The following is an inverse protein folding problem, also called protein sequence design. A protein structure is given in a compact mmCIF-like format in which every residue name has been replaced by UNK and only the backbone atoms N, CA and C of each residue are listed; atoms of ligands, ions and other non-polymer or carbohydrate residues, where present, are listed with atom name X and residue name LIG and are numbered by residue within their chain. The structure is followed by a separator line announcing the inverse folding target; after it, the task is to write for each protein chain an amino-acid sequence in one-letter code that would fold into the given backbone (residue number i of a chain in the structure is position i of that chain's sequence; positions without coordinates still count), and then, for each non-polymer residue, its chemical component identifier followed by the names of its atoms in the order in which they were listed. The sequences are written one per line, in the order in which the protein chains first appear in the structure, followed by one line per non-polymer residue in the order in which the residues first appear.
data_IF_059851059072
#
_entry.id   IF_059851059072
#
_cell.length_a   1.000
_cell.length_b   1.000
_cell.length_c   1.000
_cell.angle_alpha   90.00
_cell.angle_beta   90.00
_cell.angle_gamma   90.00
#
_symmetry.space_group_name_H-M   'P 1'
#
loop_
_entity.id
_entity.type
_entity.pdbx_description
1 polymer ?
#
# COMPACT_ATOMS: atom_id res chain seq x y z
N UNK A 1 32.19 4.80 11.39
CA UNK A 1 30.72 4.71 11.33
C UNK A 1 30.80 4.04 9.92
N UNK A 2 29.76 2.97 9.53
CA UNK A 2 29.63 2.41 8.01
C UNK A 2 29.10 3.44 7.25
N UNK A 3 29.69 2.97 5.80
CA UNK A 3 28.95 4.14 4.92
C UNK A 3 27.32 4.15 4.78
N UNK A 4 26.53 4.95 3.91
CA UNK A 4 25.66 4.58 3.92
C UNK A 4 24.75 3.58 3.49
N UNK A 5 25.13 3.20 2.00
CA UNK A 5 25.07 1.92 1.47
C UNK A 5 25.50 0.68 2.30
N UNK A 6 26.52 0.53 3.03
CA UNK A 6 26.60 -0.62 3.89
C UNK A 6 25.77 -0.87 4.84
N UNK A 7 25.33 0.03 5.11
CA UNK A 7 23.91 -0.17 6.10
C UNK A 7 23.13 -0.78 5.50
N UNK A 8 22.53 0.01 4.28
CA UNK A 8 21.21 -0.84 3.52
C UNK A 8 21.56 -2.09 3.29
N UNK A 9 22.93 -2.67 2.52
CA UNK A 9 23.37 -4.16 2.65
C UNK A 9 22.71 -4.74 3.87
N UNK A 10 23.12 -4.29 5.05
CA UNK A 10 23.29 -4.88 6.02
C UNK A 10 21.48 -5.38 6.12
N UNK A 11 21.11 -4.20 6.62
CA UNK A 11 19.53 -3.60 6.60
C UNK A 11 18.95 -4.96 5.93
N UNK A 12 19.33 -5.64 4.28
CA UNK A 12 18.97 -6.78 3.82
C UNK A 12 19.12 -8.30 4.53
N UNK A 13 19.99 -8.31 5.40
CA UNK A 13 19.85 -9.53 6.16
C UNK A 13 18.58 -10.27 7.01
N UNK A 14 18.01 -9.19 7.38
CA UNK A 14 16.77 -9.86 8.33
C UNK A 14 16.10 -10.23 7.14
N UNK A 15 15.44 -9.50 6.05
CA UNK A 15 14.60 -9.83 4.94
C UNK A 15 14.66 -11.59 4.35
N UNK A 16 15.64 -11.86 4.15
CA UNK A 16 16.56 -12.88 3.70
C UNK A 16 16.54 -14.20 4.54
N UNK A 17 16.81 -13.72 5.92
CA UNK A 17 16.36 -14.28 7.32
C UNK A 17 14.88 -14.66 7.44
N UNK A 18 13.97 -14.04 7.38
CA UNK A 18 12.74 -14.20 7.64
C UNK A 18 12.26 -14.87 6.43
N UNK A 19 12.07 -14.94 5.32
CA UNK A 19 11.73 -15.69 4.24
C UNK A 19 12.32 -17.03 4.16
N UNK A 20 13.69 -17.30 4.84
CA UNK A 20 14.39 -18.69 5.20
C UNK A 20 13.54 -19.02 6.09
N UNK A 21 13.23 -18.52 6.85
CA UNK A 21 12.52 -18.94 8.42
C UNK A 21 11.31 -19.80 8.22
N UNK A 22 10.19 -18.80 7.29
CA UNK A 22 8.96 -18.59 7.09
C UNK A 22 8.75 -19.77 6.28
N UNK A 23 9.52 -20.14 5.29
CA UNK A 23 9.78 -21.26 4.38
C UNK A 23 9.94 -22.49 5.27
N UNK A 24 10.62 -22.80 6.05
CA UNK A 24 11.40 -23.52 6.74
C UNK A 24 10.02 -24.26 7.77
N UNK A 25 9.56 -22.94 8.44
CA UNK A 25 8.34 -23.31 9.41
C UNK A 25 7.56 -23.85 8.73
N UNK A 26 6.40 -23.14 7.46
CA UNK A 26 6.04 -23.99 6.34
C UNK A 26 6.14 -25.45 5.99
N UNK A 27 7.38 -25.49 5.68
CA UNK A 27 7.72 -27.16 5.10
C UNK A 27 8.18 -28.19 6.14
N UNK A 28 8.58 -27.42 7.66
CA UNK A 28 8.57 -28.53 8.47
C UNK A 28 6.95 -29.17 9.18
N UNK A 29 5.87 -27.92 8.76
CA UNK A 29 4.40 -28.43 9.41
C UNK A 29 3.88 -29.29 8.04
N UNK A 30 4.10 -29.16 7.05
CA UNK A 30 3.34 -29.87 5.88
C UNK A 30 4.10 -31.39 5.85
N UNK A 31 5.41 -31.57 6.43
CA UNK A 31 5.86 -32.56 6.66
C UNK A 31 5.42 -33.51 7.70
N UNK A 32 5.15 -32.64 9.05
CA UNK A 32 4.52 -33.70 10.74
C UNK A 32 3.08 -33.71 9.97
N UNK A 33 1.81 -33.02 9.20
CA UNK A 33 0.87 -33.40 8.57
C UNK A 33 0.98 -34.73 7.69
N UNK A 34 1.77 -35.10 6.99
CA UNK A 34 2.24 -36.37 6.20
C UNK A 34 2.33 -37.34 7.05
N UNK A 35 1.99 -38.23 7.47
CA UNK A 35 2.32 -39.26 8.45
C UNK A 35 3.07 -40.82 8.04
N UNK A 36 4.21 -40.18 6.58
CA UNK A 36 4.75 -41.18 6.10
C UNK A 36 6.06 -41.49 6.10
N UNK A 37 6.37 -40.21 6.11
CA UNK A 37 8.06 -39.85 5.47
C UNK A 37 9.11 -40.48 6.53
N UNK A 38 10.61 -41.28 6.06
CA UNK A 38 11.48 -40.94 6.95
C UNK A 38 12.27 -39.72 6.93
N UNK A 39 12.41 -39.75 8.11
CA UNK A 39 12.79 -38.30 8.95
C UNK A 39 14.13 -37.11 8.37
N UNK A 40 15.25 -38.46 7.88
CA UNK A 40 16.41 -37.76 7.58
C UNK A 40 16.74 -37.12 6.06
N UNK A 41 16.32 -37.70 5.01
CA UNK A 41 15.95 -37.79 3.71
C UNK A 41 15.13 -36.19 3.38
N UNK A 42 13.80 -35.63 4.43
CA UNK A 42 13.35 -34.71 4.30
C UNK A 42 13.67 -33.59 4.95
N UNK A 43 14.24 -33.94 5.90
CA UNK A 43 15.00 -32.72 6.52
C UNK A 43 16.09 -31.76 5.73
N UNK A 44 16.85 -32.36 5.32
CA UNK A 44 17.92 -32.17 4.10
C UNK A 44 16.76 -31.36 2.65
N UNK A 45 16.06 -31.95 2.59
CA UNK A 45 15.09 -31.41 1.43
C UNK A 45 14.68 -29.90 1.63
N UNK A 46 13.99 -30.12 3.12
CA UNK A 46 13.48 -29.00 3.25
C UNK A 46 14.26 -27.75 3.00
N UNK A 47 15.59 -27.75 4.24
CA UNK A 47 16.57 -26.86 4.04
C UNK A 47 17.23 -26.07 3.12
N UNK A 48 17.06 -27.23 2.10
CA UNK A 48 17.86 -26.90 1.21
C UNK A 48 16.74 -26.19 -0.10
N UNK A 49 15.49 -26.27 0.10
CA UNK A 49 14.42 -25.51 -0.54
C UNK A 49 14.23 -24.33 -0.27
N UNK A 50 14.14 -23.93 1.11
CA UNK A 50 14.16 -23.00 1.86
C UNK A 50 14.96 -21.76 2.06
N UNK A 51 16.58 -22.75 2.08
CA UNK A 51 17.71 -21.55 1.19
C UNK A 51 17.67 -21.45 0.25
N UNK A 52 17.10 -21.97 -0.62
CA UNK A 52 16.76 -21.98 -2.16
C UNK A 52 15.74 -20.08 -2.22
N UNK A 53 14.59 -19.87 -1.43
CA UNK A 53 13.78 -19.01 -1.99
C UNK A 53 14.62 -17.99 -1.27
N UNK A 54 15.00 -18.21 0.23
CA UNK A 54 15.91 -17.24 0.63
C UNK A 54 16.79 -16.46 -0.17
N UNK A 55 17.75 -17.20 -0.52
CA UNK A 55 18.71 -16.93 -1.32
C UNK A 55 18.43 -16.08 -2.60
N UNK A 56 17.01 -16.75 -3.17
CA UNK A 56 16.75 -16.08 -4.28
C UNK A 56 15.97 -14.62 -4.05
N UNK A 57 15.59 -14.32 -2.81
CA UNK A 57 14.65 -13.04 -2.96
C UNK A 57 15.87 -11.85 -2.39
N UNK A 58 16.81 -12.90 -1.66
CA UNK A 58 18.37 -11.66 -1.24
C UNK A 58 19.10 -11.43 -2.72
N UNK A 59 18.79 -12.66 -3.70
CA UNK A 59 19.54 -12.38 -5.01
C UNK A 59 19.17 -11.10 -5.35
N UNK A 60 18.01 -10.94 -5.63
CA UNK A 60 16.96 -9.82 -6.34
C UNK A 60 17.01 -8.69 -5.53
N UNK A 61 16.82 -8.74 -4.17
CA UNK A 61 17.06 -7.44 -2.91
C UNK A 61 18.79 -7.24 -3.58
N UNK A 62 19.59 -7.57 -3.46
CA UNK A 62 20.94 -7.24 -3.84
C UNK A 62 21.14 -6.47 -5.01
N UNK A 63 20.21 -7.34 -6.25
CA UNK A 63 19.96 -6.51 -7.92
C UNK A 63 19.47 -5.08 -7.78
N UNK A 64 18.42 -4.82 -7.01
CA UNK A 64 18.11 -3.49 -6.61
C UNK A 64 18.59 -2.68 -5.34
N UNK A 65 19.27 -3.48 -4.85
CA UNK A 65 20.52 -2.78 -3.39
C UNK A 65 21.84 -2.39 -4.70
N UNK A 66 22.17 -2.90 -5.75
CA UNK A 66 23.30 -2.32 -6.62
C UNK A 66 22.96 -1.04 -7.89
N UNK A 67 21.32 -0.99 -8.12
CA UNK A 67 21.26 -0.08 -8.96
C UNK A 67 20.81 0.70 -7.61
N UNK A 68 20.74 1.17 -6.88
CA UNK A 68 20.50 2.06 -5.86
C UNK A 68 22.21 2.79 -5.41
N UNK A 69 22.71 1.55 -5.21
CA UNK A 69 24.23 2.22 -4.72
C UNK A 69 24.78 2.69 -6.12
N UNK A 70 24.86 2.33 -7.41
CA UNK A 70 24.94 3.37 -8.57
C UNK A 70 24.51 4.43 -8.80
N UNK A 71 22.82 4.44 -8.24
CA UNK A 71 22.46 5.35 -9.27
C UNK A 71 22.22 6.60 -7.85
N UNK A 72 21.55 6.17 -7.02
CA UNK A 72 21.41 7.01 -5.72
C UNK A 72 22.64 7.27 -4.37
N UNK A 73 23.80 7.24 -4.67
CA UNK A 73 24.52 7.26 -3.76
C UNK A 73 24.29 7.62 -1.81
N UNK A 74 23.25 9.08 -2.06
CA UNK A 74 23.19 9.73 -0.90
C UNK A 74 21.82 9.21 -0.53
N UNK A 75 21.07 8.34 -1.59
CA UNK A 75 19.20 7.96 -0.60
C UNK A 75 19.78 7.56 0.83
N UNK A 76 18.47 7.25 0.97
CA UNK A 76 18.09 7.06 2.64
C UNK A 76 18.37 5.30 2.44
N UNK A 77 19.65 4.95 3.68
CA UNK A 77 19.39 3.79 3.54
C UNK A 77 18.58 2.64 4.31
N UNK A 78 17.60 2.86 4.97
CA UNK A 78 16.85 2.26 5.69
C UNK A 78 15.17 1.77 4.60
N UNK A 79 14.91 2.99 3.53
CA UNK A 79 13.62 2.93 2.87
C UNK A 79 13.30 1.24 2.58
N UNK A 80 14.73 1.02 1.63
CA UNK A 80 14.60 0.03 0.51
C UNK A 80 14.48 -1.54 1.39
N UNK A 81 15.18 -1.42 2.66
CA UNK A 81 15.49 -2.71 3.45
C UNK A 81 13.95 -2.82 3.79
N UNK A 82 13.16 -1.53 4.73
CA UNK A 82 11.98 -1.45 5.15
C UNK A 82 11.31 -2.43 4.44
N UNK A 83 10.97 -2.06 2.98
CA UNK A 83 10.21 -2.64 2.39
C UNK A 83 10.60 -4.19 1.56
N UNK A 84 11.67 -4.05 1.68
CA UNK A 84 12.04 -5.76 1.49
C UNK A 84 11.67 -6.51 3.11
N UNK A 85 11.73 -5.91 4.14
CA UNK A 85 10.89 -6.69 5.45
C UNK A 85 9.35 -6.93 4.94
N UNK A 86 9.06 -6.09 4.83
CA UNK A 86 7.52 -6.14 3.89
C UNK A 86 7.16 -7.02 2.91
N UNK A 87 8.16 -6.68 2.12
CA UNK A 87 8.16 -7.60 0.93
C UNK A 87 8.32 -9.32 1.40
N UNK A 88 9.24 -9.72 2.06
CA UNK A 88 9.56 -10.73 2.64
C UNK A 88 8.05 -11.76 3.69
N UNK A 89 7.70 -10.61 4.46
CA UNK A 89 6.50 -11.48 5.47
C UNK A 89 5.52 -11.57 4.09
N UNK A 90 5.16 -10.81 2.96
CA UNK A 90 3.76 -10.58 2.23
C UNK A 90 4.07 -12.00 1.60
N UNK A 91 5.29 -12.38 0.88
CA UNK A 91 5.92 -13.68 -0.27
C UNK A 91 5.54 -15.20 0.52
N UNK A 92 5.82 -14.85 2.16
CA UNK A 92 5.73 -15.81 2.52
C UNK A 92 4.24 -16.51 3.50
N UNK A 93 3.94 -14.85 3.56
CA UNK A 93 2.20 -15.32 4.11
C UNK A 93 1.31 -16.05 2.75
N UNK A 94 1.49 -15.56 1.50
CA UNK A 94 0.96 -15.69 0.51
C UNK A 94 1.29 -17.27 0.03
N UNK A 95 2.33 -17.47 0.30
CA UNK A 95 2.74 -18.71 -0.06
C UNK A 95 1.94 -19.88 1.09
N UNK A 96 1.89 -19.43 2.17
CA UNK A 96 1.36 -20.10 3.23
C UNK A 96 -0.46 -20.22 2.66
N UNK A 97 -0.82 -18.89 2.78
CA UNK A 97 -2.35 -18.82 2.12
C UNK A 97 -2.65 -20.17 0.53
N UNK A 98 -1.61 -19.49 -0.20
CA UNK A 98 -1.75 -20.09 -1.64
C UNK A 98 -0.82 -20.10 -2.43
N UNK A 99 -0.02 -21.81 -2.46
CA UNK A 99 1.27 -21.60 -3.00
C UNK A 99 1.44 -20.99 -5.03
N UNK A 100 0.37 -21.30 -5.28
CA UNK A 100 0.07 -20.95 -6.59
C UNK A 100 0.02 -19.05 -6.84
N UNK A 101 -0.73 -18.45 -5.79
CA UNK A 101 -0.41 -17.32 -6.14
C UNK A 101 0.37 -16.31 -5.38
N UNK A 102 1.36 -17.27 -4.50
CA UNK A 102 2.55 -16.79 -4.10
C UNK A 102 3.58 -16.59 -5.76
N UNK A 103 3.44 -17.31 -6.02
CA UNK A 103 4.51 -17.17 -7.45
C UNK A 103 3.81 -16.30 -8.47
N UNK A 104 2.94 -16.01 -8.38
CA UNK A 104 2.53 -15.13 -9.41
C UNK A 104 2.49 -13.62 -8.58
N UNK A 105 2.93 -13.11 -7.29
CA UNK A 105 3.34 -12.11 -6.43
C UNK A 105 4.63 -12.26 -6.66
N UNK A 106 5.63 -13.58 -6.54
CA UNK A 106 6.96 -13.53 -6.83
C UNK A 106 7.07 -12.87 -8.53
N UNK A 107 6.77 -13.29 -9.63
CA UNK A 107 6.60 -12.62 -11.26
C UNK A 107 5.83 -11.05 -10.71
N UNK A 108 4.94 -10.66 -10.52
CA UNK A 108 4.98 -9.46 -10.30
C UNK A 108 5.79 -8.27 -9.24
N UNK A 109 6.75 -9.39 -8.03
CA UNK A 109 7.82 -8.29 -7.41
C UNK A 109 8.75 -8.20 -8.79
N UNK A 110 9.17 -9.53 -9.51
CA UNK A 110 10.22 -8.91 -10.50
C UNK A 110 9.92 -7.96 -11.30
N UNK A 111 8.66 -7.89 -11.53
CA UNK A 111 8.20 -6.84 -12.31
C UNK A 111 8.34 -5.52 -12.23
N UNK A 112 7.59 -5.68 -10.57
CA UNK A 112 8.27 -3.88 -9.50
C UNK A 112 9.14 -3.76 -10.11
N UNK A 113 9.94 -4.60 -9.43
CA UNK A 113 11.87 -4.26 -8.93
C UNK A 113 12.81 -3.88 -10.87
N UNK A 114 12.13 -4.09 -11.87
CA UNK A 114 12.51 -4.10 -13.21
C UNK A 114 11.96 -2.21 -13.17
N UNK A 115 10.43 -2.28 -13.07
CA UNK A 115 10.17 -0.58 -13.00
C UNK A 115 10.66 0.03 -12.23
N UNK A 116 11.02 -0.10 -10.93
CA UNK A 116 11.80 0.55 -9.82
C UNK A 116 12.94 0.84 -10.19
N UNK A 117 13.39 0.30 -10.84
CA UNK A 117 15.37 0.36 -11.53
C UNK A 117 14.81 0.92 -12.63
N UNK A 118 14.18 1.00 -13.71
CA UNK A 118 13.78 1.61 -14.75
C UNK A 118 13.44 3.65 -14.64
N UNK A 119 12.42 3.07 -13.38
CA UNK A 119 11.83 4.89 -12.47
C UNK A 119 13.30 5.52 -12.20
N UNK A 120 14.58 5.07 -11.37
CA UNK A 120 15.65 5.18 -10.53
C UNK A 120 16.30 5.48 -11.95
N UNK A 121 16.76 4.80 -12.70
CA UNK A 121 17.95 5.17 -14.26
C UNK A 121 17.25 6.32 -14.93
N UNK A 122 15.77 6.38 -14.90
CA UNK A 122 14.96 7.53 -15.75
C UNK A 122 15.32 8.47 -15.49
N UNK A 123 14.96 8.78 -14.15
CA UNK A 123 15.06 10.08 -13.42
C UNK A 123 15.82 10.46 -13.12
N UNK A 124 17.40 9.75 -12.81
CA UNK A 124 18.45 9.82 -12.45
C UNK A 124 19.24 10.98 -13.77
N UNK A 125 18.70 10.62 -15.15
CA UNK A 125 19.07 10.62 -16.60
C UNK A 125 18.20 12.28 -16.89
N UNK A 126 16.87 12.35 -16.83
CA UNK A 126 16.01 13.48 -16.84
C UNK A 126 15.54 14.28 -15.82
N UNK A 127 16.00 13.98 -14.66
CA UNK A 127 15.27 15.00 -13.42
C UNK A 127 14.51 14.81 -12.92
N UNK A 128 13.79 15.06 -11.86
CA UNK A 128 12.53 15.00 -11.08
C UNK A 128 11.73 16.21 -11.79
N UNK A 129 12.31 16.98 -12.16
CA UNK A 129 11.52 18.25 -12.86
C UNK A 129 10.52 17.75 -14.22
N UNK A 130 10.86 16.59 -14.85
CA UNK A 130 10.03 15.91 -15.84
C UNK A 130 8.85 15.88 -15.17
N UNK A 131 8.70 15.12 -14.09
CA UNK A 131 7.19 15.07 -13.41
C UNK A 131 6.42 16.49 -13.13
N UNK A 132 7.16 17.82 -12.88
CA UNK A 132 6.41 18.31 -12.54
C UNK A 132 5.98 19.69 -14.07
N UNK A 133 6.83 18.96 -14.90
CA UNK A 133 6.96 19.34 -16.62
C UNK A 133 5.52 18.91 -17.00
N UNK A 134 4.99 17.37 -16.76
CA UNK A 134 3.98 16.84 -17.70
C UNK A 134 3.10 16.43 -15.99
N UNK A 135 2.85 17.35 -15.47
CA UNK A 135 1.76 17.27 -14.09
C UNK A 135 0.45 16.87 -14.37
N UNK A 136 -0.29 17.68 -15.72
CA UNK A 136 -1.29 17.77 -16.45
C UNK A 136 -1.62 16.11 -16.90
N UNK A 137 -0.27 16.00 -17.92
CA UNK A 137 -0.82 14.69 -19.02
C UNK A 137 -0.55 13.13 -17.84
N UNK A 138 0.38 13.59 -16.85
CA UNK A 138 0.50 12.64 -15.66
C UNK A 138 -1.28 12.25 -15.00
N UNK A 139 -1.80 13.10 -14.46
CA UNK A 139 -3.29 13.19 -14.13
C UNK A 139 -4.01 12.86 -14.77
N UNK A 140 -3.96 13.24 -16.47
CA UNK A 140 -5.05 13.24 -17.49
C UNK A 140 -4.88 11.55 -17.79
N UNK A 141 -3.86 10.99 -18.07
CA UNK A 141 -3.40 9.30 -17.69
C UNK A 141 -3.55 8.59 -16.61
N UNK A 142 -3.81 9.10 -15.37
CA UNK A 142 -3.78 8.38 -13.92
C UNK A 142 -5.38 8.29 -14.03
N UNK A 143 -6.35 9.70 -14.64
CA UNK A 143 -7.64 9.70 -14.30
C UNK A 143 -8.37 8.87 -15.72
N UNK A 144 -7.86 8.48 -16.95
CA UNK A 144 -8.24 7.70 -17.55
C UNK A 144 -7.76 6.32 -17.53
N UNK A 145 -6.47 5.90 -17.07
CA UNK A 145 -6.51 4.84 -16.58
C UNK A 145 -7.61 4.09 -15.55
N UNK A 146 -8.10 4.61 -14.20
CA UNK A 146 -9.07 4.44 -13.07
C UNK A 146 -9.97 4.96 -14.36
N UNK A 147 -10.74 4.66 -15.03
CA UNK A 147 -12.18 5.07 -15.75
C UNK A 147 -11.95 3.55 -16.49
N UNK A 148 -10.76 3.36 -17.17
CA UNK A 148 -10.74 2.34 -18.21
C UNK A 148 -11.44 0.83 -17.23
N UNK A 149 -11.47 0.19 -16.35
CA UNK A 149 -12.50 -0.78 -15.97
C UNK A 149 -14.05 -0.87 -15.65
N UNK A 150 -14.49 0.11 -16.39
CA UNK A 150 -16.00 0.74 -16.40
C UNK A 150 -16.62 0.30 -17.98
N UNK A 151 -15.57 0.36 -18.76
CA UNK A 151 -15.82 -0.30 -20.01
C UNK A 151 -15.79 -1.76 -20.27
N UNK A 152 -17.55 -2.26 -20.69
CA UNK A 152 -17.46 -3.78 -20.68
C UNK A 152 -16.61 -4.77 -21.69
N UNK A 153 -15.62 -3.87 -22.08
CA UNK A 153 -14.97 -5.25 -23.11
C UNK A 153 -13.95 -5.61 -22.16
N UNK A 154 -13.33 -4.83 -21.20
CA UNK A 154 -12.00 -4.81 -20.89
C UNK A 154 -11.96 -5.00 -19.54
N UNK A 155 -13.11 -4.71 -18.76
CA UNK A 155 -13.24 -4.63 -17.31
C UNK A 155 -14.53 -5.05 -16.96
N UNK A 156 -14.44 -5.94 -15.59
CA UNK A 156 -15.35 -7.05 -15.43
C UNK A 156 -15.77 -6.50 -13.79
N UNK A 157 -17.16 -7.12 -13.09
CA UNK A 157 -17.66 -6.39 -12.26
C UNK A 157 -17.54 -7.66 -11.31
N UNK A 158 -16.89 -7.38 -10.13
CA UNK A 158 -16.45 -8.71 -8.84
C UNK A 158 -17.16 -7.92 -7.60
N UNK A 159 -18.27 -8.31 -7.16
CA UNK A 159 -18.97 -7.68 -5.91
C UNK A 159 -19.11 -6.22 -5.91
N UNK A 160 -20.02 -6.04 -7.00
CA UNK A 160 -20.43 -4.77 -7.14
C UNK A 160 -19.44 -3.38 -7.75
N UNK A 161 -18.33 -3.82 -8.03
CA UNK A 161 -17.41 -3.11 -8.03
C UNK A 161 -16.38 -3.48 -9.39
N UNK A 162 -15.70 -2.49 -9.89
CA UNK A 162 -15.19 -2.34 -11.66
C UNK A 162 -13.65 -1.67 -11.28
N UNK A 163 -13.02 -2.90 -10.49
CA UNK A 163 -11.58 -2.77 -10.00
C UNK A 163 -10.31 -3.43 -11.17
N UNK A 164 -11.00 -4.35 -11.88
CA UNK A 164 -9.32 -4.83 -12.71
C UNK A 164 -9.92 -4.64 -14.03
N UNK A 165 -8.71 -4.27 -14.89
CA UNK A 165 -8.78 -4.80 -16.77
C UNK A 165 -7.91 -6.24 -16.09
N UNK A 166 -8.33 -7.01 -17.39
CA UNK A 166 -7.83 -8.36 -17.44
C UNK A 166 -7.46 -8.59 -19.21
N UNK A 167 -6.26 -8.58 -19.45
CA UNK A 167 -5.42 -8.98 -20.23
C UNK A 167 -5.42 -10.35 -20.46
N UNK A 168 -6.29 -11.45 -21.05
CA UNK A 168 -5.87 -12.74 -20.76
C UNK A 168 -5.80 -13.23 -19.38
N UNK A 169 -5.17 -14.08 -18.76
CA UNK A 169 -4.34 -14.67 -17.44
C UNK A 169 -4.31 -13.30 -16.25
N UNK A 170 -3.90 -12.55 -17.09
CA UNK A 170 -3.49 -11.20 -15.87
C UNK A 170 -4.24 -10.07 -16.00
N UNK A 171 -4.41 -9.95 -14.66
CA UNK A 171 -5.45 -8.61 -14.04
C UNK A 171 -4.61 -7.40 -13.50
N UNK A 172 -5.27 -6.39 -14.01
CA UNK A 172 -4.23 -4.95 -13.45
C UNK A 172 -5.43 -3.95 -12.55
N UNK A 173 -5.07 -3.28 -12.20
CA UNK A 173 -5.86 -2.47 -10.90
C UNK A 173 -5.37 -1.14 -11.45
N UNK A 174 -5.95 -0.36 -12.49
CA UNK A 174 -5.53 1.12 -12.66
C UNK A 174 -5.59 1.73 -11.83
N UNK A 175 -6.35 2.18 -10.69
CA UNK A 175 -6.54 2.90 -9.79
C UNK A 175 -5.00 2.83 -8.90
N UNK A 176 -4.09 1.99 -9.30
CA UNK A 176 -3.04 1.92 -8.51
C UNK A 176 -1.73 2.97 -8.68
N UNK A 177 -2.02 3.11 -10.49
CA UNK A 177 -1.12 3.97 -11.21
C UNK A 177 -1.60 5.22 -10.46
N UNK A 178 -3.02 5.43 -10.58
CA UNK A 178 -3.77 6.63 -10.61
C UNK A 178 -3.37 7.37 -8.94
N UNK A 179 -3.32 6.67 -8.18
CA UNK A 179 -2.88 7.46 -6.81
C UNK A 179 -1.58 7.83 -6.62
N UNK A 180 0.21 7.22 -7.61
CA UNK A 180 1.15 8.02 -7.90
C UNK A 180 1.04 8.91 -8.40
N UNK A 181 -0.07 9.05 -9.60
CA UNK A 181 -0.03 10.28 -10.89
C UNK A 181 -0.68 11.46 -9.98
N UNK A 182 -2.10 11.41 -9.17
CA UNK A 182 -2.86 12.39 -8.55
C UNK A 182 -1.83 12.98 -7.33
N UNK A 183 -1.08 12.23 -6.96
CA UNK A 183 0.01 12.50 -5.90
C UNK A 183 1.15 13.45 -6.43
N UNK A 184 1.47 13.09 -7.85
CA UNK A 184 2.60 14.00 -8.85
C UNK A 184 1.79 14.94 -8.62
N UNK A 185 0.78 15.33 -9.47
CA UNK A 185 -0.24 16.44 -9.45
C UNK A 185 -0.48 17.24 -8.64
N UNK A 186 -1.02 17.12 -7.79
CA UNK A 186 -1.21 18.08 -6.09
C UNK A 186 -0.14 18.31 -5.67
N UNK A 187 1.31 17.79 -5.69
CA UNK A 187 2.31 17.93 -5.68
C UNK A 187 3.05 19.43 -5.75
N UNK A 188 2.87 19.01 -7.28
CA UNK A 188 3.52 20.17 -8.42
C UNK A 188 2.51 21.44 -8.25
N UNK A 189 0.73 21.28 -8.49
CA UNK A 189 0.19 22.16 -8.18
C UNK A 189 0.09 23.12 -7.33
N UNK A 190 0.08 22.30 -5.80
CA UNK A 190 0.14 23.15 -4.64
C UNK A 190 1.58 24.00 -4.49
N UNK A 191 2.74 23.29 -5.14
CA UNK A 191 4.04 24.32 -5.10
C UNK A 191 3.60 25.90 -5.85
N UNK A 192 2.93 25.49 -6.89
CA UNK A 192 3.01 26.53 -7.87
C UNK A 192 2.23 27.69 -7.13
N UNK A 193 0.89 27.40 -6.39
CA UNK A 193 -0.27 27.42 -5.87
C UNK A 193 -0.15 28.06 -4.57
N UNK A 194 0.74 28.02 -3.83
CA UNK A 194 0.73 27.73 -2.32
C UNK A 194 0.67 29.24 -1.49
N UNK A 195 1.42 30.01 -2.32
CA UNK A 195 1.49 31.75 -2.17
C UNK A 195 0.43 32.06 -1.93
N UNK A 196 -0.65 31.94 -3.25
CA UNK A 196 -1.79 32.84 -3.32
C UNK A 196 -2.67 31.81 -2.12
N UNK A 197 -3.12 30.74 -1.87
CA UNK A 197 -3.93 29.91 -1.64
C UNK A 197 -3.78 30.38 0.00
N UNK A 198 -2.53 31.03 0.67
CA UNK A 198 -2.25 31.33 1.78
C UNK A 198 -2.56 33.21 2.12
N UNK A 199 -1.87 33.65 0.49
CA UNK A 199 -2.41 35.48 0.76
C UNK A 199 -3.37 35.49 0.46
N UNK A 200 -4.82 34.96 -0.90
CA UNK A 200 -5.70 35.40 -1.35
C UNK A 200 -6.66 35.21 -0.33
N UNK A 201 -6.49 34.33 0.72
CA UNK A 201 -7.32 33.73 1.27
C UNK A 201 -8.73 34.54 1.92
N UNK A 202 -10.00 34.72 1.97
CA UNK A 202 -11.49 35.46 2.66
C UNK A 202 -11.76 34.88 4.01
N UNK A 203 -11.58 35.46 4.57
CA UNK A 203 -12.22 34.91 6.51
C UNK A 203 -13.85 34.62 5.74
N UNK A 204 -14.38 33.68 6.19
CA UNK A 204 -16.21 33.38 6.29
C UNK A 204 -16.06 32.74 7.11
N UNK A 205 -16.93 33.31 8.69
CA UNK A 205 -16.97 32.79 9.79
C UNK A 205 -15.67 32.28 10.61
N UNK A 206 -14.50 33.03 10.55
CA UNK A 206 -13.14 32.88 11.33
C UNK A 206 -12.41 32.25 10.67
N UNK A 207 -13.02 30.89 9.53
CA UNK A 207 -11.95 30.20 8.74
C UNK A 207 -11.71 31.15 7.22
N UNK A 208 -10.29 30.61 6.76
CA UNK A 208 -9.55 31.32 5.33
C UNK A 208 -10.06 30.15 4.56
N UNK A 209 -10.89 31.11 3.41
CA UNK A 209 -11.34 30.36 2.53
C UNK A 209 -10.83 30.21 1.48
N UNK A 210 -9.74 29.96 0.45
CA UNK A 210 -9.07 30.22 -0.63
C UNK A 210 -9.74 30.42 -2.18
N UNK A 211 -9.12 31.48 -2.54
CA UNK A 211 -9.90 31.83 -3.82
C UNK A 211 -9.76 30.92 -4.77
N UNK A 212 -11.41 30.99 -5.41
CA UNK A 212 -11.60 29.66 -6.36
C UNK A 212 -11.01 29.49 -7.27
N UNK A 213 -10.69 30.74 -8.13
CA UNK A 213 -10.09 30.70 -9.03
C UNK A 213 -8.71 30.03 -9.35
N UNK A 214 -7.51 29.56 -8.55
CA UNK A 214 -6.42 29.08 -7.99
C UNK A 214 -7.13 27.51 -7.64
N UNK A 215 -8.15 27.44 -6.44
CA UNK A 215 -8.66 25.94 -6.10
C UNK A 215 -9.85 25.22 -7.01
N UNK A 216 -9.46 25.96 -7.87
CA UNK A 216 -10.71 25.30 -8.84
C UNK A 216 -9.74 24.64 -10.05
N UNK A 217 -8.77 24.71 -10.57
CA UNK A 217 -8.58 23.37 -11.23
C UNK A 217 -8.09 22.69 -10.19
N UNK A 218 -7.58 22.69 -9.21
CA UNK A 218 -7.31 21.19 -8.20
C UNK A 218 -8.19 20.68 -7.82
N UNK A 219 -9.97 21.37 -7.97
CA UNK A 219 -10.51 20.71 -7.51
C UNK A 219 -11.24 20.03 -8.52
N UNK A 220 -11.07 20.10 -9.99
CA UNK A 220 -11.83 19.53 -11.39
C UNK A 220 -11.02 18.43 -11.36
N UNK A 221 -9.44 18.47 -10.75
CA UNK A 221 -8.57 17.11 -11.33
C UNK A 221 -8.71 16.04 -10.39
N UNK A 222 -8.87 16.70 -9.38
CA UNK A 222 -8.80 15.91 -7.46
C UNK A 222 -10.12 15.24 -7.92
N UNK A 223 -11.74 16.13 -8.35
CA UNK A 223 -12.74 15.71 -8.47
C UNK A 223 -13.16 14.57 -9.48
N UNK A 224 -12.40 14.89 -10.63
CA UNK A 224 -12.31 14.19 -11.79
C UNK A 224 -11.77 12.45 -11.16
N UNK A 225 -10.91 12.35 -10.54
CA UNK A 225 -10.38 11.19 -9.79
C UNK A 225 -11.11 10.71 -8.98
N UNK A 226 -11.57 11.32 -8.06
CA UNK A 226 -12.79 10.81 -6.84
C UNK A 226 -14.01 10.49 -7.68
N UNK A 227 -14.77 11.43 -8.76
CA UNK A 227 -15.93 10.76 -9.63
C UNK A 227 -15.70 9.69 -10.08
N UNK A 228 -14.42 9.66 -10.44
CA UNK A 228 -14.59 7.91 -11.25
C UNK A 228 -14.39 6.92 -10.38
N UNK A 229 -13.57 7.18 -8.97
CA UNK A 229 -13.39 6.15 -8.05
C UNK A 229 -14.68 6.25 -7.40
N UNK A 230 -15.62 6.73 -7.08
CA UNK A 230 -17.23 6.44 -6.85
C UNK A 230 -17.89 5.86 -7.93
N UNK A 231 -17.61 5.81 -9.39
CA UNK A 231 -18.09 5.11 -10.37
C UNK A 231 -17.72 3.89 -10.53
N UNK A 232 -17.13 3.49 -9.99
CA UNK A 232 -15.91 2.29 -9.99
C UNK A 232 -16.39 1.57 -8.78
N UNK A 233 -16.77 2.20 -7.59
CA UNK A 233 -17.15 1.68 -6.55
C UNK A 233 -15.93 1.28 -5.55
N UNK A 234 -14.88 2.24 -5.99
CA UNK A 234 -13.70 1.87 -5.10
C UNK A 234 -13.77 2.84 -4.06
N UNK A 235 -14.41 2.64 -2.55
CA UNK A 235 -14.62 3.35 -2.03
C UNK A 235 -13.02 3.52 -0.98
N UNK A 236 -12.53 2.35 -0.83
CA UNK A 236 -11.12 2.29 -0.04
C UNK A 236 -10.04 3.40 -0.47
N UNK A 237 -10.45 3.25 -1.70
CA UNK A 237 -9.07 3.89 -2.83
C UNK A 237 -9.36 5.72 -2.61
N UNK A 238 -10.82 5.82 -2.65
CA UNK A 238 -11.50 7.23 -2.31
C UNK A 238 -10.53 7.92 -1.28
N UNK A 239 -10.96 6.99 -0.53
CA UNK A 239 -10.90 7.56 1.41
C UNK A 239 -9.24 7.98 1.14
N UNK A 240 -8.29 7.37 0.33
CA UNK A 240 -6.53 7.61 0.34
C UNK A 240 -6.27 8.53 -0.44
N UNK A 241 -7.53 8.84 -1.71
CA UNK A 241 -7.07 10.07 -2.19
C UNK A 241 -7.73 11.16 -1.42
N UNK A 242 -8.73 11.13 -1.32
CA UNK A 242 -9.26 12.30 0.13
C UNK A 242 -8.45 12.63 1.19
N UNK A 243 -7.70 11.87 2.01
CA UNK A 243 -6.57 11.86 2.77
C UNK A 243 -5.17 12.45 2.62
N UNK A 244 -5.18 12.02 1.39
CA UNK A 244 -3.50 12.62 0.92
C UNK A 244 -3.55 13.94 0.60
N UNK A 245 -4.97 14.23 -0.15
CA UNK A 245 -5.88 15.84 -0.50
C UNK A 245 -5.26 16.79 0.94
N UNK A 246 -6.12 16.10 1.63
CA UNK A 246 -6.05 16.98 2.80
C UNK A 246 -4.68 17.15 3.00
N UNK A 247 -3.98 16.11 3.45
CA UNK A 247 -2.37 16.40 4.24
C UNK A 247 -1.69 16.95 3.07
N UNK A 248 -1.64 16.44 1.92
CA UNK A 248 -0.71 17.66 0.69
C UNK A 248 -0.98 19.54 1.02
N UNK A 249 -2.81 19.40 1.18
CA UNK A 249 -3.39 21.56 1.44
C UNK A 249 -2.69 21.16 2.79
N UNK A 250 -2.72 20.47 3.89
CA UNK A 250 -1.64 21.02 5.17
C UNK A 250 -1.02 21.33 4.72
N UNK A 251 0.39 20.32 4.50
CA UNK A 251 1.60 20.86 4.45
C UNK A 251 2.36 21.98 3.69
N UNK A 252 1.59 21.94 2.59
CA UNK A 252 1.54 23.35 1.65
C UNK A 252 0.75 24.66 2.17
N UNK A 253 -0.16 24.68 2.33
CA UNK A 253 -0.29 25.87 3.11
C UNK A 253 -0.25 26.11 4.80
N UNK A 254 0.30 25.24 5.73
CA UNK A 254 0.39 25.55 7.60
C UNK A 254 -0.96 26.03 7.98
N UNK A 255 -2.48 26.22 7.07
CA UNK A 255 -3.51 26.72 8.05
C UNK A 255 -4.01 24.88 8.19
N UNK A 256 -4.96 24.54 9.41
CA UNK A 256 -5.76 23.69 9.55
C UNK A 256 -6.96 23.71 9.41
N UNK A 257 -7.30 25.39 8.75
CA UNK A 257 -8.41 25.26 8.44
C UNK A 257 -9.23 24.44 7.54
N UNK A 258 -8.07 24.27 6.10
CA UNK A 258 -8.31 23.78 4.85
C UNK A 258 -8.88 22.03 5.31
N UNK A 259 -7.46 21.36 6.17
CA UNK A 259 -8.18 19.99 6.66
C UNK A 259 -9.26 19.71 7.56
N UNK A 260 -9.22 21.15 8.05
CA UNK A 260 -11.06 21.03 9.22
C UNK A 260 -12.60 21.15 8.21
N UNK A 261 -12.40 21.98 7.47
CA UNK A 261 -13.51 21.89 6.35
C UNK A 261 -13.79 20.56 5.45
N UNK A 262 -12.56 20.24 4.79
CA UNK A 262 -12.44 18.72 3.96
C UNK A 262 -13.28 17.72 5.17
N UNK A 263 -12.66 17.76 6.80
CA UNK A 263 -13.08 16.60 6.91
C UNK A 263 -14.87 16.72 7.69
N UNK A 264 -15.17 18.16 7.58
CA UNK A 264 -16.60 18.15 7.78
C UNK A 264 -17.55 18.14 6.41
N UNK A 265 -17.06 18.48 5.17
CA UNK A 265 -17.39 17.77 3.79
C UNK A 265 -17.04 16.36 3.36
N UNK A 266 -16.04 15.54 4.21
CA UNK A 266 -16.30 14.13 4.14
C UNK A 266 -17.41 13.60 5.20
N UNK A 267 -17.48 13.92 6.20
CA UNK A 267 -18.75 13.42 7.01
C UNK A 267 -20.11 13.64 6.61
N UNK A 268 -20.44 14.94 5.85
CA UNK A 268 -21.48 15.05 5.50
C UNK A 268 -22.12 14.16 3.74
N UNK A 269 -20.86 14.45 3.20
CA UNK A 269 -20.52 13.17 2.06
C UNK A 269 -20.64 11.95 2.49
N UNK A 270 -19.98 11.48 3.42
CA UNK A 270 -20.46 9.92 3.71
C UNK A 270 -21.59 10.03 4.31
N UNK A 271 -22.63 10.78 5.28
CA UNK A 271 -23.44 10.67 5.42
C UNK A 271 -24.74 10.86 3.97
N UNK A 272 -24.26 11.08 3.02
CA UNK A 272 -24.54 11.62 2.08
C UNK A 272 -24.95 10.08 1.58
N UNK A 273 -24.01 9.46 1.09
CA UNK A 273 -23.18 8.11 0.29
C UNK A 273 -24.32 6.98 1.12
N UNK A 274 -23.84 6.85 2.08
CA UNK A 274 -24.56 5.55 3.11
C UNK A 274 -26.49 5.61 3.22
N UNK A 275 -26.66 6.49 2.83
CA UNK A 275 -28.19 6.96 2.72
C UNK A 275 -28.26 6.76 1.15
N UNK A 276 -27.60 6.85 0.32
CA UNK A 276 -28.25 6.53 -1.19
C UNK A 276 -27.54 5.08 -1.70
N UNK A 277 -26.48 4.86 -0.94
CA UNK A 277 -25.76 3.60 -1.83
C UNK A 277 -25.50 2.18 -1.04
N UNK A 278 -26.37 1.22 -1.91
CA UNK A 278 -27.11 0.28 -0.87
C UNK A 278 -25.66 -0.65 -0.61
N UNK A 279 -24.75 -0.66 -1.81
CA UNK A 279 -23.08 -1.78 -0.85
C UNK A 279 -22.57 -0.79 0.28
N UNK A 280 -22.83 0.77 0.18
CA UNK A 280 -21.78 1.55 1.27
C UNK A 280 -23.14 1.13 2.32
N UNK A 281 -24.17 1.52 2.30
CA UNK A 281 -24.95 0.78 3.39
C UNK A 281 -24.72 -0.16 4.19
N UNK A 282 -24.72 -1.17 3.63
CA UNK A 282 -23.90 -2.62 3.72
C UNK A 282 -23.06 -2.93 4.51
N UNK A 283 -22.06 -2.18 3.80
CA UNK A 283 -20.33 -1.87 4.93
C UNK A 283 -20.54 -1.30 5.89
N UNK A 284 -21.59 -0.53 6.17
CA UNK A 284 -21.84 0.12 7.33
C UNK A 284 -22.79 -0.40 8.35
N UNK A 285 -23.89 -1.34 8.04
CA UNK A 285 -24.25 -2.34 8.94
C UNK A 285 -22.84 -3.27 9.60
N UNK A 286 -22.01 -3.97 8.33
CA UNK A 286 -21.01 -5.42 9.29
C UNK A 286 -20.78 -4.41 10.14
N UNK A 287 -20.21 -3.38 9.73
CA UNK A 287 -19.37 -2.71 10.72
C UNK A 287 -19.60 -2.20 12.18
N UNK A 288 -21.23 -1.71 12.53
CA UNK A 288 -21.97 -1.55 13.43
C UNK A 288 -22.25 -2.65 14.02
N UNK A 289 -22.67 -3.51 13.34
CA UNK A 289 -22.80 -5.03 14.09
C UNK A 289 -22.47 -6.10 13.27
N UNK A 290 -20.92 -7.02 13.27
CA UNK A 290 -20.66 -7.54 12.47
C UNK A 290 -21.15 -8.60 12.91
N UNK A 291 -21.48 -9.33 13.94
CA UNK A 291 -21.70 -10.16 14.88
C UNK A 291 -23.43 -10.80 14.74
N UNK A 292 -24.29 -9.21 14.36
CA UNK A 292 -25.66 -9.68 14.02
C UNK A 292 -25.94 -11.24 13.23
N UNK A 293 -27.41 -12.05 13.77
CA UNK A 293 -26.99 -13.54 13.17
C UNK A 293 -27.84 -12.92 11.30
N UNK A 294 -28.35 -12.37 11.67
CA UNK A 294 -29.08 -11.97 10.45
C UNK A 294 -28.10 -11.38 9.17
N UNK A 295 -27.04 -10.56 9.50
CA UNK A 295 -26.39 -9.83 8.35
C UNK A 295 -25.15 -10.90 8.45
N UNK A 296 -24.70 -12.12 9.60
CA UNK A 296 -23.87 -13.14 9.25
C UNK A 296 -24.35 -13.87 8.81
N UNK A 297 -24.86 -14.31 8.99
CA UNK A 297 -25.97 -15.57 8.05
C UNK A 297 -26.07 -15.41 6.43
N UNK A 298 -26.24 -14.41 6.32
CA UNK A 298 -26.66 -13.48 4.80
C UNK A 298 -25.46 -12.83 4.41
N UNK A 299 -24.46 -13.37 4.86
CA UNK A 299 -23.05 -13.02 4.00
C UNK A 299 -22.52 -11.62 4.03
N UNK A 300 -23.56 -10.84 4.43
CA UNK A 300 -22.90 -9.08 4.55
C UNK A 300 -22.00 -8.74 5.54
N UNK A 301 -22.21 -9.57 6.84
CA UNK A 301 -20.74 -9.28 7.76
C UNK A 301 -20.24 -10.63 8.22
N UNK A 302 -20.05 -11.58 7.27
CA UNK A 302 -19.45 -12.37 7.41
C UNK A 302 -17.89 -12.51 7.44
N UNK A 303 -17.39 -11.92 6.51
CA UNK A 303 -16.31 -11.99 5.89
C UNK A 303 -15.32 -10.87 7.43
N UNK A 304 -16.26 -9.66 8.30
CA UNK A 304 -15.74 -8.64 8.86
C UNK A 304 -15.98 -9.62 10.65
N UNK A 305 -17.02 -10.57 10.54
CA UNK A 305 -16.97 -11.28 11.57
C UNK A 305 -15.84 -12.27 11.74
N UNK A 306 -15.32 -13.62 10.61
CA UNK A 306 -14.55 -14.12 11.09
C UNK A 306 -13.16 -13.54 11.04
N UNK A 307 -13.19 -12.41 10.83
CA UNK A 307 -12.12 -11.64 10.82
C UNK A 307 -11.61 -11.76 12.39
N UNK A 308 -12.24 -11.13 13.19
CA UNK A 308 -12.57 -10.84 14.42
C UNK A 308 -12.25 -11.92 14.96
N UNK A 309 -13.23 -13.31 14.55
CA UNK A 309 -12.60 -14.86 15.53
C UNK A 309 -11.19 -15.02 15.60
N UNK A 310 -10.69 -14.69 14.42
CA UNK A 310 -9.67 -15.28 13.42
C UNK A 310 -8.34 -14.38 14.29
N UNK A 311 -8.53 -12.97 14.89
CA UNK A 311 -7.90 -12.43 15.37
C UNK A 311 -8.03 -12.59 17.35
N UNK A 312 -9.42 -13.17 17.60
CA UNK A 312 -9.09 -13.56 18.59
C UNK A 312 -8.83 -14.74 18.97
N UNK A 313 -8.93 -15.59 18.59
CA UNK A 313 -7.95 -16.85 18.25
C UNK A 313 -6.57 -16.67 18.66
N UNK A 314 -5.79 -15.67 17.72
CA UNK A 314 -4.20 -15.56 17.81
C UNK A 314 -3.99 -14.65 19.14
N UNK A 315 -4.57 -14.24 19.93
CA UNK A 315 -4.52 -13.46 21.05
C UNK A 315 -3.02 -12.73 21.28
N UNK A 316 -1.88 -12.85 22.51
CA UNK A 316 -0.54 -12.49 22.19
C UNK A 316 0.28 -12.93 21.55
N UNK A 317 0.45 -14.10 21.77
CA UNK A 317 1.67 -15.19 20.64
C UNK A 317 1.43 -15.42 19.63
N UNK A 318 0.17 -15.24 19.09
CA UNK A 318 -0.44 -16.44 18.18
C UNK A 318 -0.88 -17.86 18.38
N UNK A 319 -1.60 -18.38 17.80
CA UNK A 319 -2.16 -19.78 17.40
C UNK A 319 -0.67 -20.62 17.18
N UNK A 320 0.38 -20.23 16.26
CA UNK A 320 1.34 -21.03 15.82
C UNK A 320 1.51 -20.69 14.43
N UNK A 321 2.56 -20.59 13.66
CA UNK A 321 2.85 -20.22 12.22
C UNK A 321 2.70 -21.48 11.60
N UNK A 322 1.36 -21.53 10.81
CA UNK A 322 0.46 -21.82 9.67
C UNK A 322 -0.30 -23.34 10.26
N UNK A 323 -0.70 -22.77 11.68
CA UNK A 323 -1.95 -23.15 12.49
C UNK A 323 -3.36 -22.72 12.53
N UNK A 324 -3.13 -21.53 11.54
CA UNK A 324 -4.70 -20.82 11.14
C UNK A 324 -5.69 -21.96 10.30
N UNK A 325 -7.00 -21.99 10.75
CA UNK A 325 -7.89 -22.42 10.18
C UNK A 325 -8.33 -21.83 8.85
N UNK A 326 -7.80 -21.89 7.39
CA UNK A 326 -8.41 -21.34 6.36
C UNK A 326 -9.85 -21.74 5.75
N UNK A 327 -9.73 -22.89 5.91
CA UNK A 327 -11.31 -23.79 5.40
C UNK A 327 -11.16 -24.92 6.08
N UNK A 328 -13.09 -25.49 5.88
CA UNK A 328 -13.73 -26.04 6.78
C UNK A 328 -13.41 -27.23 6.15
N UNK A 329 -12.51 -28.38 7.27
CA UNK A 329 -12.03 -30.02 6.69
C UNK A 329 -12.64 -30.25 5.55
N UNK A 330 -14.12 -30.46 5.81
CA UNK A 330 -15.14 -31.62 5.35
C UNK A 330 -15.88 -31.03 4.10
N UNK A 331 -16.17 -29.63 4.50
CA UNK A 331 -16.92 -28.76 3.34
C UNK A 331 -15.66 -28.12 2.16
N UNK A 332 -14.76 -27.91 2.54
CA UNK A 332 -13.49 -27.10 2.09
C UNK A 332 -14.05 -25.72 1.69
N UNK A 333 -14.67 -25.24 2.05
CA UNK A 333 -15.40 -23.88 2.50
C UNK A 333 -14.20 -22.95 3.29
N UNK A 334 -14.27 -21.75 2.16
CA UNK A 334 -13.37 -20.32 3.22
C UNK A 334 -13.93 -20.03 4.74
N UNK A 335 -13.47 -21.01 5.78
CA UNK A 335 -14.20 -19.61 6.97
C UNK A 335 -13.40 -18.20 6.68
N UNK A 336 -12.12 -17.88 6.28
CA UNK A 336 -12.41 -16.11 6.15
C UNK A 336 -12.06 -15.88 4.54
N UNK A 337 -13.08 -15.37 4.16
CA UNK A 337 -13.00 -15.04 2.62
C UNK A 337 -11.76 -13.81 2.74
N UNK A 338 -11.34 -14.42 1.25
CA UNK A 338 -9.52 -13.98 0.28
C UNK A 338 -8.82 -13.35 1.21
N UNK A 339 -8.74 -14.45 2.49
CA UNK A 339 -7.24 -14.15 3.05
C UNK A 339 -5.99 -14.24 2.85
N UNK A 340 -5.45 -14.02 1.19
CA UNK A 340 -4.46 -14.02 0.98
C UNK A 340 -4.33 -12.21 0.26
N UNK A 341 -5.50 -11.53 0.34
CA UNK A 341 -5.46 -10.13 -0.26
C UNK A 341 -5.89 -8.95 1.37
N UNK A 342 -7.66 -8.76 1.02
CA UNK A 342 -7.75 -8.24 2.30
C UNK A 342 -7.83 -8.40 3.89
N UNK A 343 -7.65 -9.72 3.99
CA UNK A 343 -7.88 -10.54 5.21
C UNK A 343 -6.16 -11.16 5.76
N UNK A 344 -5.52 -10.57 5.26
CA UNK A 344 -4.04 -10.62 5.41
C UNK A 344 -3.32 -10.53 6.48
N UNK A 345 -4.05 -9.57 7.05
CA UNK A 345 -3.79 -8.86 8.53
C UNK A 345 -4.35 -9.65 9.80
N UNK A 346 -5.30 -10.05 9.37
CA UNK A 346 -6.06 -11.39 10.60
C UNK A 346 -5.55 -12.72 10.36
N UNK A 347 -5.35 -13.08 9.18
CA UNK A 347 -4.12 -14.47 9.59
C UNK A 347 -2.71 -14.04 10.06
N UNK A 348 -2.36 -12.95 9.80
CA UNK A 348 -0.92 -12.78 10.28
C UNK A 348 -1.43 -12.32 12.01
N UNK A 349 -2.06 -11.94 12.61
CA UNK A 349 -3.00 -11.95 14.11
C UNK A 349 -3.23 -12.95 14.70
N UNK A 350 -3.87 -13.95 13.73
CA UNK A 350 -3.82 -15.07 14.02
C UNK A 350 -3.00 -16.28 14.18
N UNK A 351 -1.90 -16.16 13.13
CA UNK A 351 -0.74 -16.95 13.25
C UNK A 351 0.35 -16.56 14.34
N UNK A 352 0.40 -15.41 14.04
CA UNK A 352 1.78 -14.67 14.86
C UNK A 352 1.47 -13.93 15.95
N UNK A 353 0.20 -13.94 16.81
CA UNK A 353 -0.64 -12.59 17.85
C UNK A 353 0.17 -11.58 17.35
N UNK A 354 -0.71 -10.56 18.34
CA UNK A 354 -0.38 -9.20 18.68
C UNK A 354 0.68 -8.39 18.37
N UNK A 355 1.60 -9.94 18.54
CA UNK A 355 3.33 -8.99 18.81
C UNK A 355 3.89 -9.39 17.40
N UNK A 356 3.27 -10.25 16.47
CA UNK A 356 3.77 -10.21 15.13
C UNK A 356 3.23 -9.18 14.80
N UNK A 357 1.46 -8.89 14.42
CA UNK A 357 1.12 -7.83 13.79
C UNK A 357 1.57 -6.83 14.29
N UNK A 358 1.84 -6.12 15.37
CA UNK A 358 2.52 -5.11 15.93
C UNK A 358 3.57 -4.69 15.63
N UNK A 359 4.76 -5.78 15.37
CA UNK A 359 6.08 -5.87 14.86
C UNK A 359 6.05 -5.27 13.43
N UNK A 360 4.66 -5.37 12.45
CA UNK A 360 4.40 -5.48 11.29
C UNK A 360 4.18 -3.95 11.20
N UNK A 361 3.05 -3.51 11.71
CA UNK A 361 2.97 -2.24 12.19
C UNK A 361 3.98 -1.30 12.49
N UNK A 362 5.05 -1.57 13.03
CA UNK A 362 6.27 -1.13 13.82
C UNK A 362 7.16 -0.66 12.34
N UNK A 363 7.13 -2.16 11.83
CA UNK A 363 7.80 -1.62 10.20
C UNK A 363 7.35 -1.03 9.43
N UNK A 364 5.60 -0.70 8.98
CA UNK A 364 4.89 -0.11 8.21
C UNK A 364 5.64 1.36 9.13
N UNK A 365 5.03 1.98 10.18
CA UNK A 365 5.44 3.12 11.03
C UNK A 365 7.03 3.68 10.85
N UNK A 366 7.96 2.92 10.68
CA UNK A 366 9.58 2.80 10.44
C UNK A 366 9.29 3.76 8.66
N UNK A 367 8.87 2.49 8.03
CA UNK A 367 8.94 3.14 6.57
C UNK A 367 8.58 4.58 6.83
N UNK A 368 7.18 4.79 6.67
CA UNK A 368 6.41 5.82 6.89
C UNK A 368 7.30 6.87 7.37
N UNK A 369 7.92 7.34 8.60
CA UNK A 369 9.05 8.29 9.57
C UNK A 369 10.21 8.05 8.14
N UNK A 370 10.56 7.36 8.03
CA UNK A 370 11.75 7.86 7.11
C UNK A 370 11.31 8.14 5.48
N UNK A 371 10.05 8.09 5.15
CA UNK A 371 9.41 8.58 4.09
C UNK A 371 9.42 10.43 4.36
N UNK A 372 8.82 10.66 5.68
CA UNK A 372 8.39 11.68 6.35
C UNK A 372 9.55 12.91 6.17
N UNK A 373 10.74 11.94 7.18
CA UNK A 373 12.05 12.27 7.15
C UNK A 373 12.45 13.18 5.95
N UNK A 374 11.97 12.35 4.85
CA UNK A 374 12.75 12.71 3.46
C UNK A 374 12.49 14.01 3.00
N UNK A 375 11.15 14.22 3.21
CA UNK A 375 10.52 15.60 3.36
C UNK A 375 10.68 16.34 3.70
N UNK A 376 10.94 16.18 4.88
CA UNK A 376 11.47 17.44 5.81
C UNK A 376 12.75 17.82 5.92
N UNK A 377 13.67 16.89 4.64
CA UNK A 377 15.23 17.26 4.32
C UNK A 377 15.05 18.07 3.46
N UNK A 378 13.86 17.80 2.18
CA UNK A 378 14.04 17.64 0.47
C UNK A 378 13.89 19.54 0.76
N UNK A 379 14.85 20.09 -0.37
CA UNK A 379 15.44 21.42 -0.54
C UNK A 379 14.16 22.37 -1.22
N UNK A 380 13.71 21.76 -1.88
CA UNK A 380 12.61 22.22 -3.30
C UNK A 380 11.19 21.86 -2.30
N UNK A 381 10.02 22.50 -2.63
CA UNK A 381 8.45 22.93 -2.09
C UNK A 381 7.99 21.34 -3.08
N UNK A 382 8.59 20.92 -4.72
CA UNK A 382 8.31 19.86 -4.69
C UNK A 382 8.53 18.86 -4.07
N UNK A 383 9.50 18.35 -4.06
CA UNK A 383 10.22 17.30 -3.44
C UNK A 383 9.54 16.85 -2.04
N UNK A 384 9.63 18.23 -1.07
CA UNK A 384 9.04 17.77 -0.21
C UNK A 384 7.54 17.47 -0.12
N UNK A 385 6.89 18.48 -0.78
CA UNK A 385 5.24 17.58 -1.11
C UNK A 385 4.78 16.11 -1.80
N UNK A 386 5.69 15.90 -2.39
CA UNK A 386 5.95 14.32 -3.24
C UNK A 386 6.32 13.77 -2.21
N UNK A 387 7.15 13.97 -1.70
CA UNK A 387 7.84 12.63 -0.28
C UNK A 387 6.14 12.83 0.86
N UNK A 388 5.66 14.07 1.33
CA UNK A 388 4.29 13.86 1.83
C UNK A 388 3.82 12.86 1.40
N UNK A 389 3.18 13.37 0.28
CA UNK A 389 2.21 12.78 -0.68
C UNK A 389 2.34 11.28 -0.75
N UNK A 390 3.61 10.81 -0.97
CA UNK A 390 3.70 9.28 -1.41
C UNK A 390 3.73 8.71 0.24
N UNK A 391 4.65 9.20 1.04
CA UNK A 391 4.42 8.52 2.17
C UNK A 391 3.17 8.31 2.99
N UNK A 392 1.90 9.84 2.59
CA UNK A 392 1.32 9.40 3.60
C UNK A 392 -0.15 8.77 2.79
N UNK A 393 0.27 8.44 1.61
CA UNK A 393 -1.07 7.13 0.92
C UNK A 393 -0.48 5.81 1.77
N UNK A 394 0.50 5.32 1.95
CA UNK A 394 1.22 4.36 2.16
C UNK A 394 0.50 4.51 4.04
N UNK A 395 0.46 5.69 4.14
CA UNK A 395 0.06 5.53 5.82
C UNK A 395 -1.80 5.38 5.55
N UNK A 396 -1.82 5.93 4.97
CA UNK A 396 -3.61 5.81 4.95
C UNK A 396 -4.07 4.30 4.33
N UNK A 397 -3.40 3.86 3.55
CA UNK A 397 -3.39 2.06 2.76
C UNK A 397 -3.33 1.43 4.21
N UNK A 398 -2.74 1.74 4.83
CA UNK A 398 -2.07 0.55 6.49
C UNK A 398 -2.64 1.23 6.95
N UNK A 399 -3.75 2.48 7.54
CA UNK A 399 -4.78 2.64 8.09
C UNK A 399 -6.07 2.05 8.21
N UNK A 400 -6.13 2.00 6.61
CA UNK A 400 -7.53 1.80 5.91
C UNK A 400 -7.82 0.29 5.70
N UNK A 401 -6.68 -0.36 5.37
CA UNK A 401 -6.83 -2.28 5.91
C UNK A 401 -6.89 -2.37 7.05
N UNK A 402 -6.07 -1.92 7.67
CA UNK A 402 -6.08 -2.98 9.29
C UNK A 402 -7.22 -1.88 10.17
N UNK A 403 -7.29 -0.80 9.81
CA UNK A 403 -8.91 -0.18 10.21
C UNK A 403 -10.01 -0.47 10.21
N UNK A 404 -10.11 -1.26 8.80
CA UNK A 404 -11.17 -2.27 8.21
C UNK A 404 -11.49 -3.65 9.14
N UNK A 405 -10.34 -4.34 8.85
CA UNK A 405 -10.24 -5.55 9.70
C UNK A 405 -10.44 -5.57 11.26
N UNK A 406 -9.84 -4.86 11.69
CA UNK A 406 -10.23 -4.73 13.39
C UNK A 406 -11.69 -3.76 14.12
N UNK A 407 -12.21 -3.67 13.13
CA UNK A 407 -13.16 -2.92 13.14
C UNK A 407 -12.98 -1.73 13.26
N UNK A 408 -12.36 -0.83 13.24
CA UNK A 408 -12.06 0.51 13.69
C UNK A 408 -12.89 1.52 12.73
N UNK A 409 -12.79 1.36 11.63
CA UNK A 409 -13.76 1.91 10.13
C UNK A 409 -13.95 1.21 9.46
N UNK A 410 -15.23 0.94 8.82
CA UNK A 410 -15.89 0.02 7.89
C UNK A 410 -14.81 -0.54 6.78
N UNK A 411 -15.17 -2.10 6.48
CA UNK A 411 -14.13 -2.90 5.52
C UNK A 411 -14.46 -2.12 4.50
N UNK A 412 -13.03 -1.81 3.82
CA UNK A 412 -12.71 -1.36 2.32
C UNK A 412 -12.13 -1.63 0.50
N UNK A 413 -11.79 -3.28 1.08
CA UNK A 413 -11.36 -3.59 0.47
C UNK A 413 -9.59 -3.44 -0.65
N UNK A 414 -8.81 -2.88 0.13
CA UNK A 414 -8.04 -2.48 -0.45
C UNK A 414 -6.89 -3.03 0.18
N UNK A 415 -5.60 -3.75 -0.40
CA UNK A 415 -4.85 -4.01 -0.10
C UNK A 415 -3.81 -3.57 0.57
N UNK A 416 -3.03 -4.35 1.18
CA UNK A 416 -1.86 -4.08 2.46
C UNK A 416 -0.53 -4.28 1.83
N UNK A 417 0.54 -3.15 1.31
CA UNK A 417 1.32 -2.74 0.96
C UNK A 417 2.49 -3.39 0.74
N UNK A 418 3.16 -4.09 -0.04
CA UNK A 418 4.12 -5.01 -0.35
C UNK A 418 3.60 -6.22 0.51
N UNK A 419 2.76 -6.66 1.20
CA UNK A 419 2.58 -7.71 2.03
C UNK A 419 1.60 -8.95 1.55
N UNK A 420 -0.01 -7.96 1.32
CA UNK A 420 -0.94 -8.51 0.53
C UNK A 420 -0.74 -9.09 -0.99
N UNK A 421 -1.80 -9.91 -1.12
CA UNK A 421 -1.63 -10.48 -2.84
C UNK A 421 -2.34 -9.46 -3.48
N UNK A 422 -1.21 -8.69 -4.63
CA UNK A 422 -2.40 -7.71 -5.72
C UNK A 422 -0.81 -7.35 -6.02
N UNK A 423 -0.80 -7.86 -7.86
CA UNK A 423 0.07 -7.45 -8.74
C UNK A 423 0.46 -6.16 -8.84
N UNK A 424 -0.80 -5.55 -9.67
CA UNK A 424 -0.56 -3.87 -9.65
C UNK A 424 -0.42 -3.25 -8.43
N UNK A 425 -0.60 -3.19 -7.08
CA UNK A 425 -0.18 -2.96 -5.98
C UNK A 425 1.05 -2.88 -5.39
N UNK A 426 1.67 -4.32 -6.03
CA UNK A 426 3.47 -4.25 -5.10
C UNK A 426 3.55 -3.86 -6.36
N UNK A 427 3.76 -3.99 -7.88
CA UNK A 427 4.60 -2.89 -8.54
C UNK A 427 4.60 -1.37 -8.52
N UNK A 428 3.29 -0.68 -8.42
CA UNK A 428 3.14 0.58 -7.98
C UNK A 428 3.69 0.95 -6.51
N UNK A 429 3.48 0.05 -5.71
CA UNK A 429 4.46 0.20 -4.85
C UNK A 429 6.11 0.29 -4.61
N UNK A 430 6.40 -0.09 -5.46
CA UNK A 430 7.99 -0.37 -6.22
C UNK A 430 8.18 0.82 -6.80
N UNK A 431 7.68 1.31 -7.25
CA UNK A 431 7.67 3.18 -8.59
C UNK A 431 7.10 3.64 -7.03
N UNK A 432 6.35 3.66 -6.01
CA UNK A 432 6.43 4.85 -5.29
C UNK A 432 7.71 4.40 -4.69
N UNK A 433 8.21 3.73 -3.77
CA UNK A 433 9.60 3.22 -3.52
C UNK A 433 10.71 3.95 -4.10
N UNK A 434 10.83 3.92 -5.49
CA UNK A 434 11.58 4.42 -6.26
C UNK A 434 11.30 5.76 -6.13
N UNK A 435 10.80 6.43 -6.22
CA UNK A 435 10.64 7.84 -6.45
C UNK A 435 10.97 8.72 -4.36
N UNK A 436 10.20 7.71 -3.97
CA UNK A 436 10.91 8.64 -2.68
C UNK A 436 12.38 8.58 -2.47
N UNK A 437 12.96 7.11 -3.00
CA UNK A 437 14.05 7.05 -3.09
C UNK A 437 15.48 8.68 -3.89
N UNK A 438 14.54 8.96 -5.15
CA UNK A 438 15.30 9.59 -6.12
C UNK A 438 15.01 11.04 -4.94
N UNK A 439 13.89 11.15 -4.23
CA UNK A 439 13.32 12.61 -3.81
C UNK A 439 14.63 12.90 -2.79
N UNK A 440 15.31 11.16 -2.06
CA UNK A 440 15.62 11.40 -0.52
C UNK A 440 17.06 11.20 -0.73
N UNK A 441 17.53 10.88 -1.93
CA UNK A 441 18.70 11.19 -2.66
C UNK A 441 19.65 12.29 -2.89
N UNK A 442 18.88 13.20 -3.86
CA UNK A 442 18.54 14.71 -3.61
C UNK A 442 18.39 15.69 -2.68
N UNK A 443 17.65 15.30 -1.74
CA UNK A 443 17.98 16.00 -0.53
C UNK A 443 18.45 15.80 0.50
N UNK A 444 19.58 14.67 0.31
CA UNK A 444 20.83 14.41 1.24
C UNK A 444 22.18 14.93 0.38
N UNK A 445 21.60 15.07 -1.16
CA UNK A 445 23.37 15.48 -1.64
C UNK A 445 24.03 16.58 -0.62
N UNK A 446 25.46 16.56 -0.79
CA UNK A 446 25.99 18.08 -0.34
C UNK A 446 26.25 18.63 -1.13
N UNK A 447 26.45 20.14 -0.60
CA UNK A 447 26.31 21.31 -1.08
C UNK A 447 27.31 21.48 -2.40
N UNK A 448 27.57 21.26 -3.24
CA UNK A 448 28.65 21.14 -4.58
C UNK A 448 28.94 23.00 -4.08
N UNK A 449 29.77 23.27 -3.85
CA UNK A 449 30.12 24.40 -3.71
C UNK A 449 30.71 24.99 -5.15
N UNK A 450 29.65 25.98 -5.46
CA UNK A 450 30.13 26.39 -7.13
C UNK A 450 31.07 26.74 -7.13
N UNK A 451 32.19 26.52 -7.76
CA UNK A 451 33.62 26.86 -8.33
C UNK A 451 33.00 27.53 -9.52
#
# INVERSE_FOLDING_TARGET
MLKPRNRELLGLIPSALLVTAGFTAIFIQQENSSLTASTNVTLNRVSSLSLTYGLLFLGLCLAAHLVIRFALPYADPYLFPLAAVLASVGIVMVYRINPSLARQQAQWMVLGLILFAATILWLRRTGIGVLERYRYTIAAVGILMAVLPRFPVIGEQVNGSYLDIHFGSVSFQPAELAKVAIVIFLASYLRDNRQILVTAGRRVLGLTVPPMKQFGPMLVVWGAAMGTLLLTGELGTSLMFYGAFLALLYVATGRFSFPLIGLVLFGLGAWFVVGHVGHVHARVLAWEDPLEPKLFHSGVSYQLGQSLFAQADGGLLGTGFDQSLLVIPHTREAILPVPESDMIYAVIVNELGLVGAGALLLTYLLFIARGLKTAMLARDSFSKLLAVGLSFIIAMQVFVIVGGVTRVIPLTGVTLPFVAYGGSSVVMNFVLLALLLVVSDRARRPYSSSR
#
